data_IF_691446810461
#
_entry.id   IF_691446810461
#
_cell.length_a   1.000
_cell.length_b   1.000
_cell.length_c   1.000
_cell.angle_alpha   90.00
_cell.angle_beta   90.00
_cell.angle_gamma   90.00
#
_symmetry.space_group_name_H-M   'P 1'
#
loop_
_entity.id
_entity.type
_entity.pdbx_description
1 polymer ?
#
# COMPACT_ATOMS: atom_id res chain seq x y z
N UNK A 1 1.55 0.64 -20.27
CA UNK A 1 0.93 1.22 -18.91
C UNK A 1 0.50 -0.59 -18.71
N UNK A 2 0.46 -1.11 -17.21
CA UNK A 2 0.12 -2.78 -16.99
C UNK A 2 -1.15 -2.14 -16.36
N UNK A 3 -1.80 -0.95 -15.99
CA UNK A 3 -3.45 -0.92 -15.59
C UNK A 3 -3.55 0.41 -15.43
N UNK A 4 -4.78 1.02 -15.24
CA UNK A 4 -5.66 2.18 -14.77
C UNK A 4 -6.68 1.84 -13.92
N UNK A 5 -6.70 2.79 -12.85
CA UNK A 5 -7.26 3.49 -12.55
C UNK A 5 -7.73 5.08 -12.20
N UNK A 6 -9.20 5.24 -11.36
CA UNK A 6 -9.69 6.62 -11.48
C UNK A 6 -9.07 6.47 -9.57
N UNK A 7 -9.03 7.68 -9.30
CA UNK A 7 -8.31 8.44 -7.53
C UNK A 7 -9.31 8.47 -6.89
N UNK A 8 -9.23 7.90 -5.86
CA UNK A 8 -10.32 8.00 -4.48
C UNK A 8 -11.87 7.99 -4.87
N UNK A 9 -12.08 6.71 -5.51
CA UNK A 9 -13.32 6.44 -5.88
C UNK A 9 -13.55 5.42 -5.90
N UNK A 10 -13.54 4.63 -4.85
CA UNK A 10 -13.51 3.03 -4.22
C UNK A 10 -15.34 3.23 -4.11
N UNK A 11 -15.87 4.57 -3.31
CA UNK A 11 -17.07 3.86 -2.98
C UNK A 11 -18.04 4.73 -3.79
N UNK A 12 -17.52 5.32 -5.05
CA UNK A 12 -18.16 5.83 -6.40
C UNK A 12 -18.87 5.00 -6.95
N UNK A 13 -20.21 4.48 -7.07
CA UNK A 13 -20.95 3.30 -8.08
C UNK A 13 -20.53 3.22 -9.50
N UNK A 14 -20.16 4.71 -9.86
CA UNK A 14 -20.01 4.78 -11.48
C UNK A 14 -18.05 4.64 -12.02
N UNK A 15 -17.87 5.12 -10.87
CA UNK A 15 -16.06 5.15 -10.90
C UNK A 15 -15.47 4.37 -10.10
N UNK A 16 -15.87 3.27 -9.27
CA UNK A 16 -14.67 1.66 -8.56
C UNK A 16 -15.10 1.09 -9.59
N UNK A 17 -13.67 1.34 -9.88
CA UNK A 17 -13.22 0.07 -11.13
C UNK A 17 -11.26 0.48 -11.58
N UNK A 18 -10.96 -0.92 -11.98
CA UNK A 18 -9.55 -0.74 -12.63
C UNK A 18 -9.75 -1.87 -13.90
N UNK A 19 -8.79 -1.47 -14.51
CA UNK A 19 -8.71 -2.21 -15.82
C UNK A 19 -7.10 -2.24 -15.83
N UNK A 20 -6.41 -4.22 -15.84
CA UNK A 20 -5.65 -4.26 -15.06
C UNK A 20 -4.89 -5.13 -16.47
N UNK A 21 -3.56 -5.15 -17.47
CA UNK A 21 -2.83 -6.09 -18.40
C UNK A 21 -2.57 -7.15 -17.39
N UNK A 22 -3.29 -8.63 -17.99
CA UNK A 22 -2.51 -9.37 -16.69
C UNK A 22 -0.87 -9.98 -17.59
N UNK A 23 0.06 -10.03 -16.80
CA UNK A 23 1.37 -9.71 -16.95
C UNK A 23 1.80 -11.23 -15.84
N UNK A 24 0.94 -12.12 -16.08
CA UNK A 24 0.97 -13.25 -14.95
C UNK A 24 0.72 -12.99 -13.37
N UNK A 25 1.53 -14.04 -12.49
CA UNK A 25 1.11 -13.56 -11.22
C UNK A 25 1.81 -12.58 -10.66
N UNK A 26 2.55 -11.75 -11.84
CA UNK A 26 2.74 -10.49 -11.00
C UNK A 26 1.81 -9.19 -11.38
N UNK A 27 0.85 -9.84 -12.10
CA UNK A 27 -0.23 -8.57 -12.08
C UNK A 27 -1.21 -8.86 -10.85
N UNK A 28 -0.81 -9.96 -9.94
CA UNK A 28 -1.42 -9.29 -8.13
C UNK A 28 -0.52 -7.63 -7.56
N UNK A 29 0.73 -7.17 -8.18
CA UNK A 29 1.22 -5.94 -8.00
C UNK A 29 0.46 -4.87 -8.53
N UNK A 30 0.50 -5.20 -10.17
CA UNK A 30 -0.42 -4.05 -10.39
C UNK A 30 -2.20 -3.89 -9.95
N UNK A 31 -3.05 -5.22 -9.37
CA UNK A 31 -4.02 -5.13 -8.85
C UNK A 31 -3.61 -4.09 -7.24
N UNK A 32 -2.99 -4.33 -6.62
CA UNK A 32 -2.88 -3.84 -5.40
C UNK A 32 -2.38 -2.69 -5.75
N UNK A 33 -1.71 -1.31 -6.93
CA UNK A 33 -0.98 -0.41 -7.36
C UNK A 33 -3.01 -0.03 -7.42
N UNK A 34 -3.20 -0.39 -8.73
CA UNK A 34 -5.36 0.15 -8.72
C UNK A 34 -6.03 0.30 -7.65
N UNK A 35 -5.74 -0.67 -6.53
CA UNK A 35 -6.83 -0.55 -5.69
C UNK A 35 -6.10 0.91 -4.88
N UNK A 36 -5.16 1.16 -5.01
CA UNK A 36 -4.50 2.16 -4.24
C UNK A 36 -5.25 3.29 -4.37
N UNK A 37 -4.96 3.21 -6.31
CA UNK A 37 -5.59 5.00 -6.53
C UNK A 37 -7.25 4.97 -6.27
N UNK A 38 -7.88 3.67 -6.17
CA UNK A 38 -9.52 3.76 -5.61
C UNK A 38 -9.47 4.25 -4.75
N UNK A 39 -8.41 4.16 -3.68
CA UNK A 39 -8.57 4.27 -2.19
C UNK A 39 -7.60 5.73 -2.10
N UNK A 40 -7.60 6.42 -3.19
CA UNK A 40 -6.91 8.19 -3.27
C UNK A 40 -5.00 8.23 -3.14
N UNK A 41 -4.92 6.69 -3.56
CA UNK A 41 -3.44 6.81 -3.54
C UNK A 41 -2.83 7.81 -4.82
N UNK A 42 -1.52 8.60 -4.51
CA UNK A 42 -1.03 9.03 -5.86
C UNK A 42 0.34 8.08 -5.70
N UNK A 43 0.58 8.59 -7.01
CA UNK A 43 2.28 7.84 -6.95
C UNK A 43 3.35 8.38 -6.16
N UNK A 44 4.17 8.29 -6.05
CA UNK A 44 5.36 8.13 -4.78
C UNK A 44 5.92 8.73 -4.87
N UNK A 45 6.61 9.02 -6.52
CA UNK A 45 7.16 10.11 -7.31
C UNK A 45 6.10 11.15 -8.20
N UNK A 46 4.93 11.28 -7.58
CA UNK A 46 4.51 12.31 -7.87
C UNK A 46 5.01 13.47 -6.95
N UNK A 47 4.20 14.65 -7.81
CA UNK A 47 4.56 16.22 -6.66
C UNK A 47 4.26 16.24 -5.58
N UNK A 48 2.80 15.84 -5.35
CA UNK A 48 2.17 16.12 -4.01
C UNK A 48 3.14 14.95 -3.30
N UNK A 49 3.41 13.81 -3.48
CA UNK A 49 4.26 13.02 -2.37
C UNK A 49 5.69 13.69 -2.11
N UNK A 50 6.36 13.89 -3.39
CA UNK A 50 7.75 14.38 -3.40
C UNK A 50 7.83 15.84 -2.43
N UNK A 51 6.49 16.81 -2.90
CA UNK A 51 6.81 18.06 -1.69
C UNK A 51 6.09 17.70 -0.14
N UNK A 52 5.68 16.96 -0.24
CA UNK A 52 5.00 16.59 1.43
C UNK A 52 5.57 15.65 2.20
N UNK A 53 6.01 14.60 1.49
CA UNK A 53 7.13 13.26 2.40
C UNK A 53 8.34 13.23 2.13
N UNK A 54 8.76 14.02 0.85
CA UNK A 54 10.65 13.80 0.31
C UNK A 54 10.18 12.47 -0.86
N UNK A 55 11.62 12.36 -1.57
CA UNK A 55 11.68 11.11 -2.41
C UNK A 55 11.92 10.19 -1.69
N UNK A 56 11.71 8.79 -2.02
CA UNK A 56 11.95 7.59 -1.27
C UNK A 56 13.09 7.14 -2.19
N UNK A 57 14.60 6.75 -1.89
CA UNK A 57 15.76 5.99 -2.61
C UNK A 57 14.45 4.97 -3.26
N UNK A 58 14.23 4.44 -2.13
CA UNK A 58 13.86 2.57 -2.51
C UNK A 58 12.28 3.09 -2.85
N UNK A 59 12.31 2.15 -4.63
CA UNK A 59 10.57 2.27 -5.29
C UNK A 59 10.09 1.29 -4.36
N UNK A 60 8.73 1.54 -4.31
CA UNK A 60 7.64 1.07 -3.74
C UNK A 60 6.44 0.99 -4.42
N UNK A 61 5.06 0.24 -3.97
CA UNK A 61 3.98 -0.29 -4.68
C UNK A 61 3.45 0.66 -5.43
N UNK A 62 3.22 1.92 -4.94
CA UNK A 62 2.91 3.36 -5.64
C UNK A 62 3.12 3.87 -6.30
N UNK A 63 4.91 3.42 -6.80
CA UNK A 63 5.62 3.95 -7.71
C UNK A 63 5.11 3.83 -9.02
N UNK A 64 5.36 4.91 -9.84
CA UNK A 64 4.86 5.20 -11.07
C UNK A 64 5.15 4.31 -12.20
N UNK A 65 6.54 3.64 -12.38
CA UNK A 65 7.35 2.61 -12.45
C UNK A 65 7.05 1.54 -11.56
N UNK A 66 6.90 0.16 -12.42
CA UNK A 66 6.96 -1.59 -12.22
C UNK A 66 8.23 -1.81 -11.48
N UNK A 67 8.98 -2.12 -10.76
CA UNK A 67 10.13 -2.45 -10.26
C UNK A 67 10.51 -3.53 -9.38
N UNK A 68 11.66 -4.01 -8.54
CA UNK A 68 11.62 -4.25 -7.52
C UNK A 68 11.48 -3.80 -6.00
N UNK A 69 10.21 -4.87 -5.88
CA UNK A 69 9.63 -4.05 -4.59
C UNK A 69 10.01 -4.37 -3.78
N UNK A 70 10.42 -4.09 -2.45
CA UNK A 70 11.07 -4.80 -1.02
C UNK A 70 9.72 -4.88 -0.28
N UNK A 71 9.33 -6.68 -0.04
CA UNK A 71 8.50 -7.17 0.44
C UNK A 71 8.68 -7.03 2.29
N UNK A 72 9.00 -6.27 2.41
CA UNK A 72 9.64 -6.08 3.93
C UNK A 72 8.91 -4.94 4.54
N UNK A 73 8.89 -4.16 3.33
CA UNK A 73 8.57 -2.25 3.21
C UNK A 73 7.38 -1.88 2.27
N UNK A 74 6.77 -2.75 1.86
CA UNK A 74 6.15 -2.45 0.37
C UNK A 74 5.11 -1.22 0.19
N UNK A 75 5.06 -0.25 1.02
CA UNK A 75 3.89 0.89 0.97
C UNK A 75 5.05 1.99 1.77
N UNK A 76 4.90 3.29 0.77
CA UNK A 76 5.46 4.23 1.48
C UNK A 76 4.74 4.84 2.69
N UNK A 77 5.21 6.22 2.98
CA UNK A 77 4.81 6.89 4.21
C UNK A 77 4.06 7.71 3.41
N UNK A 78 3.87 8.38 2.49
CA UNK A 78 3.14 9.14 1.32
C UNK A 78 1.26 8.00 1.57
N UNK A 79 1.79 7.20 0.69
CA UNK A 79 1.12 5.95 0.91
C UNK A 79 -0.10 6.07 2.58
N UNK A 80 0.85 5.39 3.72
CA UNK A 80 0.34 5.18 4.69
C UNK A 80 -0.39 7.00 5.60
N UNK A 81 -0.15 7.68 4.68
CA UNK A 81 -0.23 8.98 5.59
C UNK A 81 -1.66 9.39 4.17
N UNK A 82 -1.88 9.16 3.34
CA UNK A 82 -2.51 9.42 2.37
C UNK A 82 -3.72 8.69 2.75
N UNK A 83 -3.52 7.63 3.03
CA UNK A 83 -5.01 6.20 3.14
C UNK A 83 -5.42 6.69 4.50
N UNK A 84 -4.45 6.73 5.48
CA UNK A 84 -5.54 7.38 6.86
C UNK A 84 -6.66 8.80 6.94
N UNK A 85 -5.84 9.40 5.71
CA UNK A 85 -6.56 11.24 5.48
C UNK A 85 -7.89 10.34 5.29
N UNK A 86 -7.46 9.83 3.65
CA UNK A 86 -9.03 9.37 2.90
C UNK A 86 -10.17 8.56 3.72
N UNK A 87 -9.27 7.69 4.64
CA UNK A 87 -10.40 6.87 5.39
C UNK A 87 -10.53 7.86 6.32
N UNK A 88 -10.17 8.72 7.22
CA UNK A 88 -11.16 9.66 8.59
C UNK A 88 -11.42 10.52 8.39
N UNK A 89 -11.45 11.12 6.47
CA UNK A 89 -12.55 11.88 6.14
C UNK A 89 -13.69 11.29 5.70
N UNK A 90 -13.82 9.85 5.74
CA UNK A 90 -15.60 9.58 6.06
C UNK A 90 -15.79 8.12 4.28
N UNK A 91 -14.25 8.65 2.92
CA UNK A 91 -14.68 8.73 1.90
C UNK A 91 -14.40 6.95 1.72
N UNK A 92 -14.21 6.19 2.51
CA UNK A 92 -14.18 4.55 2.68
C UNK A 92 -15.03 4.00 3.34
N UNK A 93 -16.34 4.64 3.34
CA UNK A 93 -17.48 4.09 4.42
C UNK A 93 -18.04 3.20 4.13
N UNK A 94 -18.28 3.00 2.43
CA UNK A 94 -18.54 1.54 2.12
C UNK A 94 -17.93 0.15 2.54
N UNK A 95 -16.32 0.53 2.63
CA UNK A 95 -15.79 -0.08 3.50
C UNK A 95 -15.83 -0.95 4.65
N UNK A 96 -17.00 -0.91 5.28
CA UNK A 96 -17.15 -0.81 6.64
C UNK A 96 -18.10 -1.98 7.37
N UNK A 97 -18.86 -2.43 6.40
CA UNK A 97 -19.67 -3.85 6.23
C UNK A 97 -19.09 -4.91 5.65
N UNK A 98 -19.16 -5.86 6.49
CA UNK A 98 -18.57 -7.43 6.14
C UNK A 98 -19.35 -8.28 5.12
N UNK A 99 -18.60 -8.37 4.13
CA UNK A 99 -19.65 -8.84 2.91
C UNK A 99 -20.18 -10.24 3.07
N UNK A 100 -21.75 -10.27 2.78
CA UNK A 100 -22.48 -11.71 2.78
C UNK A 100 -22.09 -13.09 2.84
N UNK A 101 -21.44 -12.93 1.22
CA UNK A 101 -20.57 -14.20 1.22
C UNK A 101 -19.14 -13.74 0.55
N UNK A 102 -18.06 -14.41 1.28
CA UNK A 102 -16.59 -13.96 1.50
C UNK A 102 -16.07 -15.62 0.48
N UNK A 103 -15.73 -15.11 -0.54
CA UNK A 103 -14.95 -16.63 -1.42
C UNK A 103 -13.53 -16.01 -0.90
N UNK A 104 -13.13 -16.85 -0.59
CA UNK A 104 -11.95 -17.88 -0.06
C UNK A 104 -11.01 -17.88 -1.14
N UNK A 105 -9.89 -17.37 -1.04
CA UNK A 105 -8.55 -18.00 -1.98
C UNK A 105 -8.17 -19.08 -1.27
N UNK A 106 -7.12 -19.60 -2.46
CA UNK A 106 -6.34 -21.02 -2.30
C UNK A 106 -5.36 -21.21 -0.53
N UNK A 107 -5.82 -21.84 0.34
CA UNK A 107 -4.86 -21.89 1.63
C UNK A 107 -3.62 -21.91 1.41
N UNK A 108 -2.71 -22.62 0.11
CA UNK A 108 -1.71 -22.89 -0.37
C UNK A 108 -1.21 -21.33 -0.92
N UNK A 109 0.28 -21.09 -0.39
CA UNK A 109 1.00 -20.25 -1.09
C UNK A 109 1.36 -20.32 -2.49
N UNK A 110 1.07 -19.35 -3.14
CA UNK A 110 1.23 -19.21 -4.69
C UNK A 110 2.48 -20.55 -5.31
N UNK A 111 3.54 -20.53 -4.82
CA UNK A 111 4.58 -20.94 -5.30
C UNK A 111 4.70 -22.57 -5.11
N UNK A 112 3.61 -23.47 -4.30
CA UNK A 112 3.12 -24.46 -4.17
C UNK A 112 2.57 -25.35 -5.51
N UNK A 113 1.42 -24.47 -6.08
CA UNK A 113 0.49 -24.46 -7.34
C UNK A 113 1.43 -24.22 -8.80
N UNK A 114 2.42 -22.77 -8.51
CA UNK A 114 3.05 -22.34 -9.85
C UNK A 114 4.36 -22.44 -9.60
N UNK A 115 5.44 -22.99 -10.08
CA UNK A 115 6.64 -23.28 -10.02
C UNK A 115 7.44 -21.91 -10.42
N UNK A 116 8.62 -22.10 -9.86
CA UNK A 116 9.59 -20.70 -10.82
C UNK A 116 9.51 -21.15 -12.45
N UNK A 117 9.30 -21.96 -12.99
CA UNK A 117 8.94 -22.57 -15.02
C UNK A 117 7.32 -21.99 -15.18
N UNK A 118 6.97 -22.66 -14.42
CA UNK A 118 5.32 -22.05 -14.53
C UNK A 118 5.55 -20.35 -14.64
N UNK A 119 5.96 -19.84 -13.84
CA UNK A 119 5.97 -18.67 -13.36
C UNK A 119 6.47 -17.79 -14.86
N UNK A 120 7.55 -18.55 -15.26
CA UNK A 120 8.30 -18.06 -16.24
C UNK A 120 7.43 -18.18 -17.88
N UNK A 121 6.93 -19.36 -17.84
CA UNK A 121 5.98 -19.63 -18.97
C UNK A 121 4.61 -18.54 -19.27
N UNK A 122 4.19 -18.46 -17.79
CA UNK A 122 2.72 -17.38 -17.84
C UNK A 122 3.68 -16.02 -18.13
N UNK A 123 4.72 -15.55 -18.05
CA UNK A 123 5.55 -14.04 -17.75
C UNK A 123 5.72 -14.05 -19.60
N UNK A 124 6.58 -14.80 -20.29
CA UNK A 124 7.38 -14.29 -21.39
C UNK A 124 6.60 -15.59 -22.39
N UNK A 125 6.31 -16.46 -21.82
CA UNK A 125 5.69 -17.51 -22.90
C UNK A 125 6.30 -19.34 -22.28
N UNK A 126 5.93 -20.05 -23.21
CA UNK A 126 5.79 -21.32 -22.91
C UNK A 126 7.06 -22.13 -23.13
N UNK A 127 8.41 -21.28 -24.16
CA UNK A 127 9.16 -21.46 -24.48
C UNK A 127 10.15 -20.90 -23.84
N UNK A 128 9.91 -20.05 -22.15
CA UNK A 128 11.03 -19.63 -21.31
C UNK A 128 10.89 -21.03 -20.26
N UNK A 129 12.09 -20.97 -19.72
CA UNK A 129 12.38 -21.47 -18.50
C UNK A 129 12.99 -21.03 -17.57
N UNK A 130 13.26 -21.52 -16.18
CA UNK A 130 13.80 -20.65 -15.50
C UNK A 130 15.64 -20.67 -15.86
N UNK A 131 16.21 -19.27 -15.64
CA UNK A 131 17.48 -19.16 -15.71
C UNK A 131 18.38 -19.54 -15.23
N UNK A 132 19.29 -20.28 -15.57
CA UNK A 132 20.55 -20.76 -14.69
C UNK A 132 21.77 -19.89 -13.77
N UNK A 133 21.70 -20.09 -12.42
CA UNK A 133 22.39 -19.39 -11.68
C UNK A 133 22.27 -18.23 -11.16
N UNK A 134 20.91 -18.03 -11.30
CA UNK A 134 20.46 -16.61 -10.48
C UNK A 134 19.67 -17.27 -9.03
N UNK A 135 19.41 -16.28 -8.60
CA UNK A 135 18.68 -16.29 -7.06
C UNK A 135 17.53 -16.38 -7.18
N UNK A 136 16.40 -16.88 -7.99
CA UNK A 136 14.78 -17.01 -7.82
C UNK A 136 14.44 -16.33 -6.70
N UNK A 137 14.82 -16.25 -5.70
CA UNK A 137 13.73 -15.41 -4.60
C UNK A 137 14.00 -14.10 -4.79
N UNK A 138 15.34 -13.56 -4.59
CA UNK A 138 15.88 -12.04 -5.29
C UNK A 138 14.56 -11.60 -6.40
N UNK A 139 15.25 -12.40 -7.35
CA UNK A 139 14.61 -12.28 -8.47
C UNK A 139 14.10 -13.47 -9.67
N UNK A 140 13.70 -13.45 -10.72
CA UNK A 140 13.01 -14.41 -11.18
C UNK A 140 13.67 -13.91 -12.56
N UNK A 141 14.71 -14.87 -13.31
CA UNK A 141 15.08 -14.68 -14.26
C UNK A 141 14.62 -15.86 -15.05
N UNK A 142 13.85 -15.50 -16.57
CA UNK A 142 13.48 -16.46 -17.30
C UNK A 142 14.45 -16.55 -18.41
N UNK A 143 14.98 -17.77 -18.64
CA UNK A 143 15.84 -18.00 -19.89
C UNK A 143 15.22 -18.69 -21.06
N UNK A 144 15.78 -18.52 -22.49
CA UNK A 144 15.16 -19.03 -23.91
C UNK A 144 16.29 -19.19 -24.15
N UNK A 145 16.48 -19.93 -25.51
CA UNK A 145 17.56 -20.50 -26.46
C UNK A 145 17.36 -20.03 -27.77
N UNK A 146 17.92 -19.18 -28.37
CA UNK A 146 17.16 -18.67 -29.60
C UNK A 146 18.79 -18.97 -30.18
N UNK A 147 18.80 -19.66 -31.59
CA UNK A 147 20.15 -20.08 -32.13
C UNK A 147 21.50 -20.22 -31.59
N UNK A 148 20.83 -20.58 -30.70
CA UNK A 148 22.01 -21.57 -29.71
C UNK A 148 22.47 -20.21 -28.34
N UNK A 149 21.91 -19.47 -28.50
CA UNK A 149 22.36 -18.46 -27.24
C UNK A 149 21.08 -18.27 -26.33
N UNK A 150 21.91 -17.99 -25.53
CA UNK A 150 20.89 -18.41 -24.00
C UNK A 150 20.54 -16.69 -23.74
N UNK A 151 18.75 -16.22 -23.33
CA UNK A 151 19.04 -14.88 -23.36
C UNK A 151 17.98 -15.37 -22.20
N UNK A 152 18.47 -14.23 -20.78
CA UNK A 152 17.61 -13.97 -19.72
C UNK A 152 17.05 -12.96 -19.73
N UNK A 153 15.57 -12.58 -18.86
CA UNK A 153 14.91 -11.70 -19.77
C UNK A 153 14.53 -12.34 -17.68
N UNK A 154 13.76 -10.68 -16.94
CA UNK A 154 13.42 -10.42 -15.68
C UNK A 154 12.49 -9.68 -16.10
N UNK A 155 11.37 -9.47 -15.40
CA UNK A 155 10.75 -8.06 -15.32
C UNK A 155 10.95 -7.41 -13.46
N UNK A 156 12.18 -7.57 -12.78
CA UNK A 156 12.82 -7.24 -12.27
C UNK A 156 12.06 -7.50 -10.22
N UNK A 157 11.30 -8.58 -10.60
CA UNK A 157 10.25 -8.59 -9.35
C UNK A 157 10.92 -10.11 -9.03
N UNK A 158 10.57 -10.43 -7.98
CA UNK A 158 10.74 -11.89 -7.46
C UNK A 158 10.03 -12.92 -7.82
N UNK A 159 10.52 -14.35 -7.14
CA UNK A 159 9.66 -14.86 -7.54
C UNK A 159 8.74 -15.10 -6.86
N UNK A 160 7.61 -15.45 -6.71
CA UNK A 160 5.74 -15.67 -5.69
C UNK A 160 6.63 -16.55 -4.51
N UNK A 161 5.51 -16.27 -3.20
CA UNK A 161 6.04 -16.81 -1.83
C UNK A 161 5.52 -18.04 -2.69
N UNK A 162 6.30 -19.15 -1.27
CA UNK A 162 6.32 -20.64 -1.84
C UNK A 162 7.15 -21.46 -2.45
N UNK A 163 7.90 -20.29 -3.77
CA UNK A 163 8.10 -21.33 -4.64
C UNK A 163 9.71 -21.74 -4.25
N UNK A 164 9.41 -23.22 -4.93
CA UNK A 164 10.58 -24.17 -4.41
C UNK A 164 11.90 -23.16 -4.95
N UNK A 165 13.50 -23.33 -4.22
CA UNK A 165 14.25 -22.73 -4.32
C UNK A 165 15.37 -23.58 -4.05
N UNK A 166 15.09 -24.99 -3.62
CA UNK A 166 16.10 -25.71 -3.88
C UNK A 166 15.48 -27.24 -2.82
N UNK A 167 16.50 -28.19 -2.49
CA UNK A 167 15.88 -29.30 -1.91
C UNK A 167 15.49 -29.11 -0.44
N UNK A 168 14.53 -29.41 -0.39
CA UNK A 168 13.50 -28.53 1.15
C UNK A 168 13.76 -27.61 1.16
N UNK A 169 13.65 -26.52 0.46
CA UNK A 169 13.91 -25.13 0.95
C UNK A 169 12.92 -24.35 -0.43
N UNK A 170 11.85 -23.08 0.25
CA UNK A 170 10.73 -22.21 -0.93
C UNK A 170 11.63 -20.89 -0.53
N UNK A 171 10.80 -19.63 -1.21
CA UNK A 171 11.38 -18.62 -1.15
C UNK A 171 9.86 -17.83 -0.12
N UNK A 172 10.49 -17.20 0.85
CA UNK A 172 9.37 -16.56 1.64
C UNK A 172 10.49 -15.31 1.89
N UNK A 173 9.54 -14.23 1.81
CA UNK A 173 10.42 -13.01 1.70
C UNK A 173 11.15 -12.30 1.31
N UNK A 174 11.37 -12.87 -0.06
CA UNK A 174 12.26 -12.93 -1.10
C UNK A 174 13.72 -13.27 -0.51
N UNK A 175 13.54 -13.85 0.18
CA UNK A 175 14.49 -15.69 1.03
C UNK A 175 14.72 -16.74 0.45
N UNK A 176 15.62 -17.79 0.27
CA UNK A 176 15.31 -18.86 -0.12
C UNK A 176 15.61 -19.59 1.90
N UNK A 177 14.59 -20.13 2.05
CA UNK A 177 14.67 -20.85 3.41
C UNK A 177 14.49 -22.28 3.50
N UNK A 178 14.98 -22.85 4.97
CA UNK A 178 13.60 -23.85 5.00
C UNK A 178 12.38 -24.34 4.99
N UNK A 179 11.93 -25.40 4.61
CA UNK A 179 10.48 -25.41 4.50
C UNK A 179 9.46 -25.14 5.93
N UNK A 180 10.37 -25.63 7.03
CA UNK A 180 10.10 -26.07 8.25
C UNK A 180 9.84 -24.40 8.90
N UNK A 181 10.37 -23.31 8.09
CA UNK A 181 10.01 -22.20 8.89
C UNK A 181 8.84 -21.26 8.14
N UNK A 182 8.10 -22.54 7.10
CA UNK A 182 6.82 -21.87 6.60
C UNK A 182 5.95 -21.65 7.56
N UNK A 183 5.56 -22.25 8.86
CA UNK A 183 4.97 -21.94 10.24
C UNK A 183 5.02 -20.20 10.91
N UNK A 184 6.47 -20.20 10.85
CA UNK A 184 6.69 -18.81 11.02
C UNK A 184 5.92 -17.94 10.50
N UNK A 185 6.28 -17.78 9.27
CA UNK A 185 6.06 -16.80 8.18
C UNK A 185 4.38 -16.92 7.58
N UNK A 186 3.55 -18.15 8.26
CA UNK A 186 2.31 -18.59 7.60
C UNK A 186 1.31 -18.23 9.29
N UNK A 187 1.94 -17.85 10.48
CA UNK A 187 1.26 -17.83 11.39
C UNK A 187 0.52 -16.42 11.38
N UNK A 188 -0.78 -16.07 11.57
CA UNK A 188 -1.44 -14.56 11.61
C UNK A 188 -0.77 -14.12 12.95
N UNK A 189 -0.49 -13.00 13.13
CA UNK A 189 -0.86 -11.66 13.72
C UNK A 189 -1.68 -11.26 14.16
N UNK A 190 -2.51 -10.90 14.85
CA UNK A 190 -3.87 -9.72 14.41
C UNK A 190 -3.27 -8.53 15.08
N UNK A 191 -3.21 -7.38 14.67
CA UNK A 191 -2.76 -6.09 15.15
C UNK A 191 -3.06 -6.18 16.35
N UNK A 192 -2.63 -5.29 17.57
CA UNK A 192 -3.06 -4.57 18.95
C UNK A 192 -2.86 -3.20 18.90
N UNK A 193 -3.80 -2.11 19.43
CA UNK A 193 -3.40 -0.90 19.31
C UNK A 193 -1.81 -0.47 20.50
N UNK A 194 -1.35 0.23 20.56
CA UNK A 194 -0.15 0.92 21.03
C UNK A 194 -0.67 1.62 22.22
N UNK A 195 0.07 2.29 23.28
CA UNK A 195 -0.25 3.28 24.11
C UNK A 195 -0.52 4.53 23.04
N UNK A 196 -1.52 5.58 23.79
CA UNK A 196 -1.88 7.13 23.36
C UNK A 196 -0.25 7.89 23.26
N UNK A 197 -0.11 8.28 22.23
CA UNK A 197 1.11 9.67 22.19
C UNK A 197 0.11 10.40 22.50
N UNK A 198 1.59 11.73 23.01
CA UNK A 198 1.30 12.84 23.54
C UNK A 198 -0.22 13.86 22.93
N UNK A 199 -0.73 14.52 23.83
CA UNK A 199 -1.66 15.53 22.43
C UNK A 199 -0.81 16.26 22.02
N UNK A 200 -1.11 16.61 21.00
CA UNK A 200 -0.43 17.70 20.16
C UNK A 200 -1.01 18.92 20.62
N UNK A 201 -0.22 19.94 19.62
CA UNK A 201 -0.68 21.17 19.81
C UNK A 201 -1.99 21.69 19.84
N UNK A 202 -2.46 22.82 20.68
CA UNK A 202 -3.81 23.03 20.05
C UNK A 202 -3.78 23.55 19.51
N UNK A 203 -5.16 23.56 18.74
CA UNK A 203 -5.48 24.17 17.56
C UNK A 203 -6.04 25.63 17.15
N UNK A 204 -5.63 26.18 18.64
CA UNK A 204 -6.22 27.79 18.94
C UNK A 204 -5.23 28.25 20.21
N UNK A 205 -5.04 29.43 20.11
CA UNK A 205 -4.38 30.21 21.41
C UNK A 205 -5.16 30.25 22.75
N UNK A 206 -7.25 30.63 21.77
CA UNK A 206 -7.75 31.26 22.83
C UNK A 206 -9.13 30.87 21.97
N UNK A 207 -10.32 30.99 22.81
CA UNK A 207 -11.56 31.12 22.53
C UNK A 207 -12.19 29.69 21.98
N UNK A 208 -10.84 28.77 23.15
CA UNK A 208 -11.60 26.95 22.64
C UNK A 208 -10.50 26.38 21.47
N UNK A 209 -10.27 25.37 21.69
CA UNK A 209 -9.81 24.68 20.50
C UNK A 209 -9.69 23.38 20.77
N UNK A 210 -9.07 22.35 19.43
CA UNK A 210 -9.36 20.98 20.02
C UNK A 210 -7.64 20.57 20.16
N UNK A 211 -7.36 19.62 21.01
CA UNK A 211 -6.05 19.20 20.86
C UNK A 211 -6.61 17.25 19.99
N UNK A 212 -5.41 16.91 19.13
CA UNK A 212 -5.83 15.32 18.90
C UNK A 212 -4.63 14.81 19.75
N UNK A 213 -4.11 13.67 20.13
CA UNK A 213 -3.66 12.63 20.57
C UNK A 213 -3.77 11.12 19.85
N UNK A 214 -2.93 10.98 19.09
CA UNK A 214 -2.88 9.72 18.35
C UNK A 214 -2.25 7.88 18.75
N UNK A 215 -2.74 7.11 18.40
CA UNK A 215 -2.17 5.62 18.45
C UNK A 215 -1.85 4.86 17.35
N UNK A 216 -0.96 4.01 17.36
CA UNK A 216 -0.74 2.86 16.39
C UNK A 216 -1.08 2.16 16.80
N UNK A 217 -1.19 0.79 15.24
CA UNK A 217 -1.57 -0.27 15.11
C UNK A 217 -0.23 -1.39 15.22
N UNK A 218 0.64 -1.19 16.50
CA UNK A 218 1.89 -1.23 16.59
C UNK A 218 2.31 -2.53 17.62
N UNK A 219 1.14 -2.86 18.57
CA UNK A 219 1.58 -3.89 19.88
C UNK A 219 0.95 -5.21 20.15
N UNK A 220 0.78 -5.68 19.01
CA UNK A 220 1.75 -6.25 17.87
C UNK A 220 1.33 -5.36 16.54
N UNK A 221 1.90 -5.12 15.86
CA UNK A 221 1.72 -4.92 14.17
C UNK A 221 1.06 -6.21 13.39
N UNK A 222 -0.44 -5.54 13.02
CA UNK A 222 -0.39 -6.79 12.10
C UNK A 222 0.47 -7.90 11.04
N UNK A 223 0.62 -8.86 11.11
CA UNK A 223 1.44 -9.67 9.97
C UNK A 223 0.26 -11.00 9.75
N UNK A 224 0.56 -11.62 8.50
CA UNK A 224 0.28 -12.78 7.56
C UNK A 224 -1.15 -13.05 7.81
N UNK A 225 -2.02 -12.32 7.29
CA UNK A 225 -3.79 -12.01 6.86
C UNK A 225 -4.36 -11.33 8.60
N UNK A 226 -3.23 -11.15 9.76
CA UNK A 226 -3.68 -10.40 10.51
C UNK A 226 -4.55 -9.55 10.30
N UNK A 227 -5.85 -9.16 10.99
CA UNK A 227 -6.54 -8.48 11.16
C UNK A 227 -5.73 -6.69 11.60
N UNK A 228 -6.45 -6.06 11.13
CA UNK A 228 -6.08 -4.43 11.58
C UNK A 228 -7.32 -4.22 12.71
N UNK A 229 -6.09 -3.08 13.49
CA UNK A 229 -7.00 -2.73 14.97
C UNK A 229 -8.45 -1.86 14.48
N UNK A 230 -9.49 -2.59 15.11
CA UNK A 230 -10.30 -2.17 15.05
C UNK A 230 -10.55 -0.73 16.16
N UNK A 231 -11.90 0.15 16.15
CA UNK A 231 -11.72 1.00 17.09
C UNK A 231 -10.68 3.14 16.93
N UNK A 232 -10.98 3.27 17.66
CA UNK A 232 -10.57 4.76 17.43
C UNK A 232 -9.31 5.14 17.46
N UNK A 233 -8.49 5.33 16.29
CA UNK A 233 -6.81 5.94 16.16
C UNK A 233 -6.56 7.12 16.64
N UNK A 234 -7.57 8.27 16.73
CA UNK A 234 -7.64 8.76 17.43
C UNK A 234 -8.58 9.41 18.30
N UNK A 235 -8.12 10.69 19.53
CA UNK A 235 -8.93 10.91 20.70
C UNK A 235 -9.14 12.08 20.59
N UNK A 236 -9.82 13.45 20.93
CA UNK A 236 -9.72 14.90 20.72
C UNK A 236 -9.81 15.27 22.21
N UNK A 237 -9.51 16.03 22.64
CA UNK A 237 -9.90 17.05 24.29
C UNK A 237 -10.25 18.47 23.46
N UNK A 238 -10.83 19.35 24.27
CA UNK A 238 -10.82 20.35 24.61
C UNK A 238 -9.45 21.49 24.85
N UNK A 239 -9.06 22.60 24.58
CA UNK A 239 -8.17 23.33 25.05
C UNK A 239 -8.16 24.49 24.74
N UNK A 240 -7.14 25.87 25.30
CA UNK A 240 -7.41 27.02 24.95
C UNK A 240 -8.67 28.05 25.18
N UNK A 241 -9.61 27.35 26.21
CA UNK A 241 -11.07 27.88 26.44
C UNK A 241 -10.91 29.70 27.01
N UNK A 242 -9.62 29.95 27.00
CA UNK A 242 -9.92 31.66 27.76
C UNK A 242 -10.08 31.94 26.65
N UNK A 243 -11.17 33.40 26.92
CA UNK A 243 -11.78 33.90 25.58
C UNK A 243 -10.82 34.35 24.78
N UNK A 244 -11.10 34.66 23.30
CA UNK A 244 -10.14 35.80 22.45
C UNK A 244 -10.24 37.36 22.48
N UNK A 245 -9.45 38.44 22.55
CA UNK A 245 -9.48 39.50 22.91
C UNK A 245 -10.86 40.05 21.71
N UNK A 246 -11.49 40.74 22.50
CA UNK A 246 -12.91 41.12 21.49
C UNK A 246 -12.61 42.06 20.47
N UNK A 247 -10.91 42.60 20.34
CA UNK A 247 -10.99 44.06 19.06
C UNK A 247 -10.55 42.45 18.29
N UNK A 248 -9.98 41.72 17.93
CA UNK A 248 -9.94 40.65 17.04
C UNK A 248 -10.81 40.33 15.86
N UNK A 249 -10.92 39.64 14.82
CA UNK A 249 -11.43 38.67 13.83
C UNK A 249 -11.79 37.70 14.66
N UNK A 250 -12.85 37.24 14.14
CA UNK A 250 -13.38 35.75 14.36
C UNK A 250 -12.83 34.86 13.71
N UNK A 251 -12.39 34.05 14.42
CA UNK A 251 -11.79 33.02 13.69
C UNK A 251 -12.36 32.29 12.36
N UNK A 252 -13.46 32.28 12.05
CA UNK A 252 -14.31 31.66 10.63
C UNK A 252 -13.72 33.07 9.97
N UNK A 253 -13.64 34.56 10.67
CA UNK A 253 -13.49 35.18 9.64
C UNK A 253 -12.56 34.80 9.08
N UNK A 254 -10.97 34.80 9.77
CA UNK A 254 -9.64 34.87 9.20
C UNK A 254 -9.50 33.86 8.33
N UNK A 255 -10.45 32.21 8.62
CA UNK A 255 -10.40 31.51 7.61
C UNK A 255 -10.76 31.82 6.53
N UNK A 256 -11.88 32.28 6.32
CA UNK A 256 -12.64 33.07 4.92
C UNK A 256 -11.60 33.93 4.13
N UNK A 257 -10.72 34.90 5.03
CA UNK A 257 -9.94 35.71 4.57
C UNK A 257 -8.30 35.21 4.18
N UNK A 258 -8.49 34.15 4.97
CA UNK A 258 -6.91 33.38 3.91
C UNK A 258 -7.52 32.71 2.71
N UNK A 259 -8.58 32.42 2.24
CA UNK A 259 -8.87 32.35 0.44
C UNK A 259 -9.79 33.59 0.02
N UNK A 260 -9.62 34.55 0.57
CA UNK A 260 -10.08 35.79 -0.13
C UNK A 260 -8.60 36.23 -1.27
N UNK A 261 -9.24 36.22 -2.77
CA UNK A 261 -7.93 35.65 -4.03
C UNK A 261 -8.89 35.08 -5.16
N UNK A 262 -8.23 35.57 -6.60
CA UNK A 262 -8.42 34.97 -6.82
C UNK A 262 -8.31 33.62 -7.72
N UNK A 263 -8.74 32.99 -7.62
CA UNK A 263 -8.91 30.95 -6.95
C UNK A 263 -8.39 30.61 -8.69
N UNK A 264 -6.87 30.29 -9.30
CA UNK A 264 -6.11 30.00 -10.27
C UNK A 264 -6.37 28.80 -10.24
N UNK A 265 -6.77 27.39 -9.42
CA UNK A 265 -7.16 26.46 -9.58
C UNK A 265 -8.31 26.02 -10.18
N UNK A 266 -8.06 25.33 -10.99
CA UNK A 266 -8.97 25.30 -12.24
C UNK A 266 -10.08 23.54 -11.42
N UNK A 267 -10.32 23.54 -10.69
CA UNK A 267 -10.84 22.40 -9.79
C UNK A 267 -11.59 22.90 -8.70
N UNK A 268 -12.48 23.61 -8.60
CA UNK A 268 -13.97 23.81 -7.81
C UNK A 268 -14.45 22.98 -7.76
N UNK A 269 -14.75 21.95 -7.30
CA UNK A 269 -15.94 20.79 -6.71
C UNK A 269 -16.36 20.20 -7.37
#
# INVERSE_FOLDING_TARGET
TLGMADVGTICSPERSCAVIEDDGLHAAFTVAHEIGHLLGLSHDDSKFCEENFGSTEDKRLMSSILTSIDASKPWSKCTSATITEFLDDGHGNCLLDVPRKQILGPEELPGQTYDATQQCNLTFGPEYTVCPGMDVCARLWCAVVRQGQMVCLTKKLPAVEGTPCGKGRICLQGKCVDKTKKKYYSTSSHGNWGSWGPWGQCSRSCGGGVQFAYRHCNNPAPRNSGRYCTGKRAIYRSCSVTPCPANGKSFRHEQCEAKNGYQSDAKGV
#
